data_IF_147310079878
#
_entry.id   IF_147310079878
#
_cell.length_a   1.000
_cell.length_b   1.000
_cell.length_c   1.000
_cell.angle_alpha   90.00
_cell.angle_beta   90.00
_cell.angle_gamma   90.00
#
_symmetry.space_group_name_H-M   'P 1'
#
loop_
_entity.id
_entity.type
_entity.pdbx_description
1 polymer ?
#
# COMPACT_ATOMS: atom_id res chain seq x y z
N UNK A 1 -13.32 -1.12 36.45
CA UNK A 1 -13.84 -0.09 35.12
C UNK A 1 -12.75 -0.29 33.93
N UNK A 2 -13.57 -1.38 33.02
CA UNK A 2 -12.43 -1.30 32.45
C UNK A 2 -13.03 -0.09 30.98
N UNK A 3 -12.10 0.85 30.79
CA UNK A 3 -12.35 1.37 29.36
C UNK A 3 -13.10 0.39 28.12
N UNK A 4 -14.18 0.77 27.56
CA UNK A 4 -14.94 0.39 26.37
C UNK A 4 -14.41 0.60 25.26
N UNK A 5 -12.75 0.72 25.17
CA UNK A 5 -12.13 1.22 24.46
C UNK A 5 -11.85 -0.03 23.50
N UNK A 6 -11.70 0.21 22.00
CA UNK A 6 -11.26 -0.72 20.72
C UNK A 6 -9.78 -0.56 21.55
N UNK A 7 -9.09 -1.79 21.41
CA UNK A 7 -7.58 -1.34 22.13
C UNK A 7 -6.95 -1.56 20.74
N UNK A 8 -5.74 -1.85 20.34
CA UNK A 8 -4.57 -1.29 18.94
C UNK A 8 -4.68 -3.17 18.56
N UNK A 9 -4.42 -4.20 19.91
CA UNK A 9 -4.33 -5.49 19.21
C UNK A 9 -5.79 -6.25 18.48
N UNK A 10 -6.95 -5.39 19.57
CA UNK A 10 -7.94 -5.89 18.77
C UNK A 10 -8.26 -5.62 16.92
N UNK A 11 -8.35 -4.12 16.94
CA UNK A 11 -7.93 -3.46 15.79
C UNK A 11 -7.39 -4.65 14.62
N UNK A 12 -5.89 -4.96 14.92
CA UNK A 12 -5.01 -5.62 14.07
C UNK A 12 -5.39 -6.64 13.86
N UNK A 13 -6.14 -7.40 14.88
CA UNK A 13 -6.61 -8.93 14.50
C UNK A 13 -7.89 -9.01 13.09
N UNK A 14 -8.77 -8.10 13.59
CA UNK A 14 -10.00 -7.51 12.83
C UNK A 14 -9.43 -6.82 11.52
N UNK A 15 -8.30 -6.06 11.50
CA UNK A 15 -8.28 -5.16 10.20
C UNK A 15 -7.98 -6.38 8.70
N UNK A 16 -7.72 -7.48 8.54
CA UNK A 16 -7.55 -7.80 7.29
C UNK A 16 -9.46 -8.43 7.30
N UNK A 17 -10.41 -8.67 8.45
CA UNK A 17 -12.15 -8.89 8.23
C UNK A 17 -12.51 -7.03 7.34
N UNK A 18 -12.06 -6.07 8.37
CA UNK A 18 -12.47 -4.83 7.88
C UNK A 18 -12.08 -4.55 6.57
N UNK A 19 -10.83 -4.78 6.20
CA UNK A 19 -10.73 -4.49 4.86
C UNK A 19 -11.33 -5.03 3.50
N UNK A 20 -11.42 -6.37 3.99
CA UNK A 20 -12.29 -7.35 2.90
C UNK A 20 -13.79 -6.67 3.02
N UNK A 21 -14.48 -6.50 4.11
CA UNK A 21 -15.57 -6.27 4.14
C UNK A 21 -15.69 -4.50 3.31
N UNK A 22 -14.77 -3.80 3.63
CA UNK A 22 -14.57 -2.73 2.95
C UNK A 22 -14.81 -2.76 1.33
N UNK A 23 -14.03 -3.55 1.15
CA UNK A 23 -13.63 -4.22 -0.27
C UNK A 23 -14.80 -4.26 -0.75
N UNK A 24 -15.55 -5.51 -0.70
CA UNK A 24 -17.04 -5.66 -0.92
C UNK A 24 -18.01 -5.19 -0.83
N UNK A 25 -17.95 -4.11 -0.04
CA UNK A 25 -19.25 -2.72 0.09
C UNK A 25 -19.14 -1.95 -0.52
N UNK A 26 -17.56 -1.32 -1.20
CA UNK A 26 -17.14 -0.84 -2.43
C UNK A 26 -17.69 -0.85 -3.57
N UNK A 27 -16.70 -2.58 -3.90
CA UNK A 27 -17.30 -2.97 -4.96
C UNK A 27 -19.12 -3.20 -5.60
N UNK A 28 -19.62 -4.00 -4.08
CA UNK A 28 -21.06 -3.98 -4.50
C UNK A 28 -21.15 -2.46 -4.70
N UNK A 29 -21.30 -1.56 -4.13
CA UNK A 29 -22.14 -0.11 -4.42
C UNK A 29 -21.09 0.70 -5.68
N UNK A 30 -20.13 0.09 -5.77
CA UNK A 30 -19.81 0.95 -7.74
C UNK A 30 -20.62 0.08 -8.77
N UNK A 31 -20.47 -1.08 -8.76
CA UNK A 31 -21.73 -2.11 -9.44
C UNK A 31 -22.97 -1.30 -9.49
N UNK A 32 -23.75 -1.09 -8.31
CA UNK A 32 -25.14 -0.83 -8.09
C UNK A 32 -25.48 0.74 -8.67
N UNK A 33 -24.30 1.32 -8.12
CA UNK A 33 -24.68 3.15 -8.21
C UNK A 33 -23.56 3.64 -9.22
N UNK A 34 -23.51 3.42 -10.88
CA UNK A 34 -22.66 4.01 -11.71
C UNK A 34 -22.91 5.57 -12.03
N UNK A 35 -23.72 5.94 -11.37
CA UNK A 35 -23.94 7.33 -11.42
C UNK A 35 -23.75 8.33 -10.56
N UNK A 36 -23.01 7.85 -9.17
CA UNK A 36 -22.96 8.78 -8.07
C UNK A 36 -20.92 7.94 -7.82
N UNK A 37 -20.85 7.35 -9.41
CA UNK A 37 -19.41 6.71 -9.65
C UNK A 37 -18.25 8.40 -9.79
N UNK A 38 -18.50 9.19 -10.59
CA UNK A 38 -17.66 10.54 -10.72
C UNK A 38 -18.03 11.60 -9.41
N UNK A 39 -18.74 11.85 -8.45
CA UNK A 39 -18.33 12.07 -7.14
C UNK A 39 -17.81 11.69 -6.30
N UNK A 40 -17.89 10.36 -6.32
CA UNK A 40 -16.83 9.58 -5.63
C UNK A 40 -15.35 9.13 -5.81
N UNK A 41 -15.41 9.46 -7.19
CA UNK A 41 -13.33 9.35 -7.71
C UNK A 41 -12.99 10.83 -7.83
N UNK A 42 -13.42 12.19 -7.12
CA UNK A 42 -13.17 13.27 -7.09
C UNK A 42 -13.01 13.12 -5.30
N UNK A 43 -13.07 12.12 -4.21
CA UNK A 43 -13.33 11.99 -3.56
C UNK A 43 -12.15 11.16 -3.01
N UNK A 44 -11.11 10.68 -3.60
CA UNK A 44 -9.90 9.69 -3.84
C UNK A 44 -8.72 10.22 -4.10
N UNK A 45 -9.14 11.39 -4.48
CA UNK A 45 -7.77 12.53 -4.17
C UNK A 45 -7.51 13.10 -2.43
N UNK A 46 -8.81 13.77 -2.08
CA UNK A 46 -8.26 14.58 -0.71
C UNK A 46 -8.20 13.25 0.26
N UNK A 47 -9.07 11.96 -0.14
CA UNK A 47 -8.84 10.82 0.67
C UNK A 47 -6.91 10.18 0.93
N UNK A 48 -7.09 10.28 -0.27
CA UNK A 48 -5.08 9.91 -0.51
C UNK A 48 -4.69 11.34 0.24
N UNK A 49 -4.68 12.37 -0.01
CA UNK A 49 -4.27 13.51 0.29
C UNK A 49 -4.07 13.63 2.16
N UNK A 50 -4.73 13.18 2.41
CA UNK A 50 -4.76 12.78 4.21
C UNK A 50 -4.36 11.59 4.38
N UNK A 51 -4.46 10.42 3.89
CA UNK A 51 -3.89 9.40 4.23
C UNK A 51 -2.16 9.74 4.20
N UNK A 52 -2.02 10.44 2.80
CA UNK A 52 -0.37 10.58 2.91
C UNK A 52 -0.06 11.69 4.02
N UNK A 53 -0.50 12.50 3.72
CA UNK A 53 -0.07 13.50 5.28
C UNK A 53 -0.15 13.43 6.35
N UNK A 54 -1.05 12.39 7.21
CA UNK A 54 -0.91 11.41 8.35
C UNK A 54 -0.06 10.30 8.50
N UNK A 55 0.32 9.87 7.01
CA UNK A 55 1.20 8.89 7.21
C UNK A 55 3.02 9.69 6.71
N UNK A 56 2.82 10.81 6.75
CA UNK A 56 4.23 11.49 6.67
C UNK A 56 4.09 12.05 7.98
N UNK A 57 3.05 12.59 8.62
CA UNK A 57 3.58 12.88 10.34
C UNK A 57 3.57 12.25 11.26
N UNK A 58 3.43 10.70 10.84
CA UNK A 58 3.67 9.52 11.91
C UNK A 58 5.28 9.41 11.48
N UNK A 59 5.72 9.80 10.63
CA UNK A 59 7.18 9.51 9.84
C UNK A 59 8.11 10.26 10.69
N UNK A 60 8.24 9.90 12.13
CA UNK A 60 9.54 11.00 12.76
C UNK A 60 10.56 11.32 11.89
N UNK A 61 10.75 12.52 11.23
CA UNK A 61 11.79 13.04 10.54
C UNK A 61 13.47 12.64 11.24
N UNK A 62 13.54 12.42 12.48
CA UNK A 62 14.63 12.19 13.57
C UNK A 62 15.48 11.00 12.89
N UNK A 63 14.55 9.81 12.58
CA UNK A 63 14.72 8.32 12.23
C UNK A 63 14.81 8.90 10.76
N UNK A 64 14.37 9.27 9.96
CA UNK A 64 15.05 9.47 8.86
C UNK A 64 16.17 9.91 7.94
N UNK A 65 16.93 10.53 9.51
CA UNK A 65 18.22 11.11 8.94
C UNK A 65 19.11 9.95 9.22
N UNK A 66 19.01 9.15 10.02
CA UNK A 66 19.30 8.06 10.97
C UNK A 66 19.41 6.69 9.97
N UNK A 67 18.56 6.91 9.09
CA UNK A 67 18.17 6.00 8.25
C UNK A 67 18.78 5.95 6.69
N UNK A 68 19.19 7.14 6.28
CA UNK A 68 20.09 7.33 5.67
C UNK A 68 21.85 7.05 5.29
N UNK A 69 22.37 7.35 7.02
CA UNK A 69 23.13 6.79 6.97
C UNK A 69 23.81 4.92 7.02
N UNK A 70 22.97 4.17 6.45
CA UNK A 70 22.44 2.90 6.66
C UNK A 70 22.89 2.73 4.62
N UNK A 71 23.53 2.71 3.75
CA UNK A 71 23.86 2.97 2.70
C UNK A 71 23.61 1.21 2.18
N UNK A 72 23.67 0.48 2.82
CA UNK A 72 23.46 -1.02 2.73
C UNK A 72 22.37 -1.30 2.07
N UNK A 73 21.36 -0.89 3.39
CA UNK A 73 19.74 -0.68 3.40
C UNK A 73 18.99 0.03 2.19
N UNK A 74 19.76 1.15 1.78
CA UNK A 74 19.20 1.86 0.66
C UNK A 74 19.38 1.50 -0.80
N UNK A 75 20.54 1.13 -0.46
CA UNK A 75 20.95 0.42 -1.97
C UNK A 75 20.03 -1.59 -2.40
N UNK A 76 20.02 -1.96 -1.13
CA UNK A 76 19.42 -3.07 -0.97
C UNK A 76 18.47 -3.11 -1.60
N UNK A 77 17.22 -1.74 -1.31
CA UNK A 77 15.77 -1.23 -1.23
C UNK A 77 15.98 -1.06 -2.63
N UNK A 78 16.87 -0.13 -3.62
CA UNK A 78 16.38 0.35 -4.82
C UNK A 78 17.14 -0.68 -5.75
N UNK A 79 17.54 -2.15 -5.18
CA UNK A 79 18.14 -3.25 -5.90
C UNK A 79 16.75 -4.05 -6.40
N UNK A 80 15.45 -4.02 -4.87
CA UNK A 80 14.81 -5.02 -4.61
C UNK A 80 13.90 -4.26 -5.69
N UNK A 81 13.51 -2.79 -5.69
CA UNK A 81 12.34 -1.94 -6.37
C UNK A 81 12.76 -1.97 -7.70
N UNK A 82 13.76 -1.62 -8.37
CA UNK A 82 14.64 -1.26 -9.85
C UNK A 82 14.70 -2.61 -10.36
N UNK A 83 15.42 -3.60 -10.16
CA UNK A 83 16.12 -4.88 -10.53
C UNK A 83 15.16 -6.07 -10.15
N UNK A 84 14.97 -6.43 -9.25
CA UNK A 84 14.44 -7.86 -8.28
C UNK A 84 12.57 -7.77 -8.94
N UNK A 85 11.94 -6.49 -8.76
CA UNK A 85 10.68 -6.47 -8.83
C UNK A 85 10.38 -6.21 -10.48
N UNK A 86 11.39 -5.51 -11.62
CA UNK A 86 10.81 -5.45 -13.12
C UNK A 86 11.12 -7.03 -13.05
N UNK A 87 11.88 -7.69 -12.63
CA UNK A 87 12.33 -9.24 -13.54
C UNK A 87 11.13 -9.80 -13.29
N UNK A 88 10.71 -9.59 -12.02
CA UNK A 88 9.57 -11.04 -11.71
C UNK A 88 8.55 -10.33 -12.13
N UNK A 89 8.20 -9.39 -12.25
CA UNK A 89 7.15 -8.63 -13.59
C UNK A 89 7.16 -8.94 -14.56
N UNK A 90 8.23 -9.01 -15.38
CA UNK A 90 8.70 -9.43 -16.91
C UNK A 90 8.30 -10.52 -16.69
N UNK A 91 8.58 -11.78 -15.83
CA UNK A 91 8.42 -12.89 -16.14
C UNK A 91 6.99 -13.00 -15.68
N UNK A 92 6.12 -12.67 -14.59
CA UNK A 92 4.79 -12.55 -14.73
C UNK A 92 4.06 -12.05 -16.28
N UNK A 93 4.45 -11.12 -16.86
CA UNK A 93 3.81 -10.59 -18.01
C UNK A 93 3.60 -11.51 -19.19
N UNK A 94 4.32 -12.85 -19.24
CA UNK A 94 4.30 -13.59 -19.75
C UNK A 94 2.79 -14.63 -19.76
N UNK A 95 2.62 -14.73 -18.05
CA UNK A 95 1.10 -15.05 -17.92
C UNK A 95 0.11 -14.27 -18.15
N UNK A 96 0.36 -13.13 -18.08
CA UNK A 96 -0.85 -12.31 -18.21
C UNK A 96 -1.55 -12.32 -19.71
N UNK A 97 -2.47 -12.27 -19.47
CA UNK A 97 -3.74 -11.80 -20.69
C UNK A 97 -3.38 -10.72 -21.53
N UNK A 98 -3.83 -10.81 -22.93
CA UNK A 98 -3.18 -10.07 -23.73
C UNK A 98 -4.05 -8.73 -23.95
N UNK A 99 -5.12 -8.50 -22.44
CA UNK A 99 -5.64 -7.20 -22.84
C UNK A 99 -4.48 -6.46 -22.63
N UNK A 100 -4.52 -4.86 -22.95
CA UNK A 100 -3.43 -4.00 -22.71
C UNK A 100 -4.14 -3.36 -21.76
N UNK A 101 -5.51 -3.10 -21.26
CA UNK A 101 -5.98 -2.60 -20.12
C UNK A 101 -5.58 -3.45 -18.94
N UNK A 102 -5.89 -4.35 -18.91
CA UNK A 102 -5.32 -5.33 -17.73
C UNK A 102 -4.14 -4.99 -17.86
N UNK A 103 -3.06 -5.55 -18.37
CA UNK A 103 -1.70 -5.38 -18.17
C UNK A 103 -0.99 -3.94 -17.55
N UNK A 104 -1.67 -2.64 -18.53
CA UNK A 104 -1.03 -1.54 -17.87
C UNK A 104 -1.61 -1.43 -16.28
N UNK A 105 -2.69 -1.85 -15.87
CA UNK A 105 -3.77 -1.97 -14.40
C UNK A 105 -2.27 -2.78 -13.29
N UNK A 106 -1.87 -3.95 -13.93
CA UNK A 106 -1.07 -4.79 -13.39
C UNK A 106 0.14 -4.03 -12.83
N UNK A 107 0.82 -3.66 -14.27
CA UNK A 107 1.71 -2.74 -14.23
C UNK A 107 2.14 -1.80 -12.96
N UNK A 108 1.23 -0.64 -13.16
CA UNK A 108 0.83 0.30 -12.27
C UNK A 108 1.25 -0.13 -10.65
N UNK A 109 0.40 -1.41 -10.81
CA UNK A 109 0.01 -1.69 -9.19
C UNK A 109 1.87 -2.60 -8.67
N UNK A 110 2.18 -3.16 -9.69
CA UNK A 110 3.21 -4.30 -9.11
C UNK A 110 4.57 -3.29 -9.37
N UNK A 111 5.01 -2.17 -10.28
CA UNK A 111 5.99 -1.25 -10.57
C UNK A 111 5.73 -0.07 -9.96
N UNK A 112 4.92 0.75 -8.70
CA UNK A 112 4.93 1.28 -8.32
C UNK A 112 5.67 0.91 -6.97
N UNK A 113 7.07 1.79 -6.50
CA UNK A 113 7.69 1.08 -5.54
C UNK A 113 6.50 1.66 -4.08
N UNK A 114 6.30 0.64 -3.46
CA UNK A 114 6.47 0.68 -2.63
C UNK A 114 7.02 0.42 -0.94
N UNK A 115 7.58 1.88 -0.42
CA UNK A 115 8.98 1.16 0.53
C UNK A 115 8.48 1.01 2.10
N UNK A 116 7.10 1.22 2.13
CA UNK A 116 7.12 1.29 3.68
C UNK A 116 7.06 0.04 4.04
N UNK A 117 5.99 -1.18 3.51
CA UNK A 117 5.84 -2.53 4.28
C UNK A 117 7.82 -3.05 4.46
N UNK A 118 8.65 -3.07 3.62
CA UNK A 118 9.88 -3.47 3.49
C UNK A 118 10.98 -2.94 4.94
N UNK A 119 10.35 -1.44 5.51
CA UNK A 119 11.24 -1.28 6.64
C UNK A 119 10.41 -1.51 7.21
N UNK A 120 9.23 -1.68 7.66
CA UNK A 120 8.37 -3.14 8.60
C UNK A 120 8.95 -4.10 8.85
N UNK A 121 9.49 -5.01 7.90
CA UNK A 121 9.94 -6.13 7.78
C UNK A 121 11.24 -6.38 8.19
N UNK A 122 12.36 -4.72 7.80
CA UNK A 122 13.45 -5.20 8.37
C UNK A 122 13.23 -4.89 9.80
N UNK A 123 12.71 -3.75 10.52
CA UNK A 123 12.50 -3.66 11.74
C UNK A 123 11.71 -5.29 12.53
N UNK A 124 10.84 -5.96 12.31
CA UNK A 124 10.66 -6.98 12.54
C UNK A 124 11.90 -8.19 12.54
N UNK A 125 12.49 -8.04 11.52
CA UNK A 125 13.42 -9.24 11.32
C UNK A 125 14.79 -8.69 12.05
N UNK A 126 14.77 -7.91 12.82
CA UNK A 126 15.71 -7.36 13.73
C UNK A 126 17.82 -6.48 12.91
N UNK A 127 17.03 -6.26 11.42
CA UNK A 127 18.66 -6.12 10.37
C UNK A 127 17.87 -5.75 8.97
#
# INVERSE_FOLDING_TARGET
MRPNGVTKETLEQYQVVVYLAAVLVGGTAGFLWTTTTERLELLVWPVLAVLLYTTFCQVSFSDTVQAFRHRRFFTASLLANFALVPVIVWALSQLLPSDPAIRLGAFMVLLVPCTDWFVTFTYLGKG
#
